data_IF_256369870380
#
_entry.id   IF_256369870380
#
_cell.length_a   1.000
_cell.length_b   1.000
_cell.length_c   1.000
_cell.angle_alpha   90.00
_cell.angle_beta   90.00
_cell.angle_gamma   90.00
#
_symmetry.space_group_name_H-M   'P 1'
#
loop_
_entity.id
_entity.type
_entity.pdbx_description
1 polymer ?
#
# COMPACT_ATOMS: atom_id res chain seq x y z
N UNK A 1 1.68 -10.92 -21.68
CA UNK A 1 0.91 -10.45 -21.28
C UNK A 1 1.49 -9.59 -19.89
N UNK A 2 1.50 -8.27 -20.20
CA UNK A 2 2.51 -7.85 -19.21
C UNK A 2 1.16 -6.84 -18.10
N UNK A 3 0.08 -6.84 -18.85
CA UNK A 3 -0.86 -6.07 -17.89
C UNK A 3 -1.30 -6.18 -16.41
N UNK A 4 -1.21 -7.24 -15.83
CA UNK A 4 -0.70 -7.70 -14.45
C UNK A 4 0.05 -6.83 -13.74
N UNK A 5 1.21 -6.87 -14.31
CA UNK A 5 2.27 -6.27 -13.57
C UNK A 5 2.59 -4.69 -13.97
N UNK A 6 1.60 -3.74 -14.99
CA UNK A 6 1.29 -2.72 -15.13
C UNK A 6 -0.14 -1.97 -14.41
N UNK A 7 -0.88 -2.94 -13.75
CA UNK A 7 -1.90 -3.01 -12.68
C UNK A 7 -1.90 -2.87 -11.85
N UNK A 8 -0.65 -3.59 -11.31
CA UNK A 8 0.29 -4.20 -9.83
C UNK A 8 0.75 -2.45 -9.44
N UNK A 9 1.52 -2.17 -10.22
CA UNK A 9 2.47 -0.55 -10.28
C UNK A 9 2.09 0.64 -10.22
N UNK A 10 0.75 0.39 -11.01
CA UNK A 10 -0.69 1.45 -10.70
C UNK A 10 -0.98 1.98 -9.46
N UNK A 11 -1.22 0.53 -9.29
CA UNK A 11 -1.76 0.41 -7.80
C UNK A 11 -1.07 0.65 -6.36
N UNK A 12 0.49 0.42 -6.30
CA UNK A 12 1.34 0.59 -5.60
C UNK A 12 1.71 1.83 -5.76
N UNK A 13 1.69 2.76 -7.13
CA UNK A 13 2.32 4.40 -7.36
C UNK A 13 1.17 4.62 -6.50
N UNK A 14 -0.17 4.74 -6.76
CA UNK A 14 -1.29 5.30 -5.83
C UNK A 14 -0.91 5.31 -4.44
N UNK A 15 -0.65 3.94 -3.97
CA UNK A 15 -0.16 4.01 -2.22
C UNK A 15 0.72 4.50 -1.88
N UNK A 16 2.16 4.99 -2.84
CA UNK A 16 2.86 5.31 -2.46
C UNK A 16 2.36 6.75 -2.40
N UNK A 17 1.69 7.09 -3.24
CA UNK A 17 0.80 8.80 -3.20
C UNK A 17 0.40 8.94 -1.70
N UNK A 18 -0.67 8.32 -1.60
CA UNK A 18 -1.10 8.49 -0.12
C UNK A 18 -0.60 7.76 0.77
N UNK A 19 0.66 7.44 1.29
CA UNK A 19 1.69 7.26 1.93
C UNK A 19 2.12 8.57 2.29
N UNK A 20 2.99 9.00 1.66
CA UNK A 20 3.98 10.04 1.05
C UNK A 20 3.11 11.24 2.04
N UNK A 21 1.82 11.56 1.31
CA UNK A 21 1.07 12.80 1.79
C UNK A 21 0.54 12.35 3.56
N UNK A 22 0.51 10.92 3.58
CA UNK A 22 0.04 10.59 5.06
C UNK A 22 1.13 10.67 5.86
N UNK A 23 2.68 11.04 5.82
CA UNK A 23 3.68 11.15 6.39
C UNK A 23 3.99 12.57 6.62
N UNK A 24 4.20 13.80 5.40
CA UNK A 24 4.55 14.48 5.25
C UNK A 24 3.37 15.96 5.85
N UNK A 25 2.06 15.61 5.81
CA UNK A 25 1.03 16.38 6.66
C UNK A 25 1.69 16.54 7.77
N UNK A 26 1.86 15.59 8.87
CA UNK A 26 2.02 15.54 10.27
C UNK A 26 3.56 16.28 10.49
N UNK A 27 4.78 16.13 9.48
CA UNK A 27 5.81 16.30 9.60
C UNK A 27 5.53 17.62 9.31
N UNK A 28 5.03 17.90 8.41
CA UNK A 28 4.84 19.83 8.37
C UNK A 28 3.99 20.15 9.32
N UNK A 29 3.20 19.99 9.58
CA UNK A 29 2.38 20.54 11.18
C UNK A 29 3.42 20.39 12.26
N UNK A 30 4.31 19.13 12.75
CA UNK A 30 5.00 19.26 14.17
C UNK A 30 5.97 20.22 13.85
N UNK A 31 6.79 20.40 12.82
CA UNK A 31 7.40 20.90 12.42
C UNK A 31 6.70 22.40 12.69
N UNK A 32 5.83 23.10 11.77
CA UNK A 32 5.01 24.09 12.01
C UNK A 32 4.77 24.93 13.30
N UNK A 33 3.59 23.53 13.84
CA UNK A 33 3.42 23.29 15.22
C UNK A 33 4.31 23.87 16.43
N UNK A 34 5.52 23.24 16.17
CA UNK A 34 6.62 23.38 17.38
C UNK A 34 7.11 25.04 17.35
N UNK A 35 7.69 25.14 15.89
CA UNK A 35 7.87 26.48 16.16
C UNK A 35 6.82 27.75 15.79
N UNK A 36 5.84 27.56 15.13
CA UNK A 36 4.72 28.51 14.95
C UNK A 36 4.11 29.30 15.94
N UNK A 37 3.40 27.89 16.50
CA UNK A 37 1.96 27.44 17.13
C UNK A 37 2.20 27.26 18.76
N UNK A 38 3.59 27.21 19.03
CA UNK A 38 4.03 27.28 20.61
C UNK A 38 3.77 25.11 20.60
N UNK A 39 3.70 24.66 19.63
CA UNK A 39 3.43 23.41 19.92
C UNK A 39 4.51 22.51 20.85
N UNK A 40 4.50 22.49 22.63
CA UNK A 40 5.54 21.40 23.50
C UNK A 40 5.98 20.31 22.54
N UNK A 41 6.64 19.50 23.43
CA UNK A 41 7.13 18.45 22.92
C UNK A 41 5.61 17.04 23.05
N UNK A 42 5.06 17.06 23.73
CA UNK A 42 3.81 16.07 24.05
C UNK A 42 3.10 16.13 22.53
N UNK A 43 2.79 17.31 21.98
CA UNK A 43 1.87 17.35 20.89
C UNK A 43 2.46 17.19 19.79
N UNK A 44 3.85 17.02 19.64
CA UNK A 44 4.84 17.02 18.60
C UNK A 44 5.10 15.59 18.43
N UNK A 45 5.27 15.35 19.55
CA UNK A 45 5.31 13.71 19.59
C UNK A 45 4.11 12.96 18.98
N UNK A 46 2.99 13.41 19.52
CA UNK A 46 1.94 12.36 19.33
C UNK A 46 1.31 12.38 17.65
N UNK A 47 1.68 13.45 17.06
CA UNK A 47 1.49 13.85 15.61
C UNK A 47 2.38 13.52 14.93
N UNK A 48 3.85 13.23 15.40
CA UNK A 48 4.95 12.36 14.36
C UNK A 48 4.92 11.02 14.20
N UNK A 49 4.33 10.37 15.94
CA UNK A 49 3.48 8.52 15.79
C UNK A 49 2.57 8.63 15.14
N UNK A 50 1.23 9.40 15.23
CA UNK A 50 0.21 9.40 14.53
C UNK A 50 0.33 9.24 12.93
N UNK A 51 0.99 10.24 12.28
CA UNK A 51 1.46 10.31 10.94
C UNK A 51 2.46 9.20 10.73
N UNK A 52 2.85 8.79 11.39
CA UNK A 52 3.90 7.22 10.90
C UNK A 52 3.15 5.79 11.48
N UNK A 53 2.08 5.62 11.93
CA UNK A 53 1.48 4.98 11.87
C UNK A 53 -0.15 4.99 11.09
N UNK A 54 -0.59 5.65 10.75
CA UNK A 54 -0.94 6.07 9.51
C UNK A 54 -0.43 6.10 8.15
N UNK A 55 0.65 6.16 7.88
CA UNK A 55 1.47 5.77 6.98
C UNK A 55 1.80 4.42 6.43
N UNK A 56 2.55 4.05 7.56
CA UNK A 56 2.38 2.36 8.07
C UNK A 56 1.08 1.64 7.62
N UNK A 57 -0.31 2.17 7.86
CA UNK A 57 -1.04 1.14 7.94
C UNK A 57 -1.67 1.57 5.96
N UNK A 58 -1.72 2.82 6.20
CA UNK A 58 -2.10 2.93 4.49
C UNK A 58 -0.90 2.05 3.31
N UNK A 59 0.46 2.09 4.09
CA UNK A 59 1.14 1.09 2.84
C UNK A 59 0.62 -0.49 2.79
N UNK A 60 0.38 -0.94 4.24
CA UNK A 60 -0.15 -2.21 4.43
C UNK A 60 -1.82 -2.68 3.79
N UNK A 61 -2.68 -1.74 3.09
CA UNK A 61 -3.91 -1.67 2.60
C UNK A 61 -4.05 -2.95 1.39
N UNK A 62 -2.62 -2.77 0.81
CA UNK A 62 -3.04 -3.94 -0.67
C UNK A 62 -2.84 -5.15 0.30
N UNK A 63 -2.29 -5.81 1.17
CA UNK A 63 -2.43 -7.09 2.08
C UNK A 63 -3.72 -7.48 2.76
N UNK A 64 -4.38 -6.31 3.28
CA UNK A 64 -5.73 -6.39 3.62
C UNK A 64 -6.66 -6.45 2.87
N UNK A 65 -6.72 -5.95 1.71
CA UNK A 65 -7.54 -6.22 0.46
C UNK A 65 -7.91 -7.36 -0.26
N UNK A 66 -6.58 -8.38 0.33
CA UNK A 66 -6.40 -9.60 -0.30
C UNK A 66 -6.10 -9.50 -1.99
N UNK A 67 -5.35 -10.29 -2.87
CA UNK A 67 -4.76 -10.27 -3.82
C UNK A 67 -5.89 -9.56 -5.38
N UNK A 68 -6.37 -8.52 -5.54
CA UNK A 68 -7.16 -8.58 -6.76
C UNK A 68 -7.23 -9.14 -7.70
N UNK A 69 -7.86 -9.87 -7.53
CA UNK A 69 -7.66 -11.20 -8.40
C UNK A 69 -8.64 -10.72 -9.99
N UNK A 70 -7.84 -9.75 -10.54
CA UNK A 70 -7.94 -9.56 -11.85
C UNK A 70 -7.03 -9.97 -12.33
N UNK A 71 -7.24 -11.61 -12.93
CA UNK A 71 -7.41 -12.05 -13.79
C UNK A 71 -5.59 -12.68 -14.14
N UNK A 72 -5.15 -12.50 -12.43
CA UNK A 72 -3.53 -13.79 -12.89
C UNK A 72 -3.92 -14.52 -13.62
N UNK A 73 -3.10 -14.75 -14.44
CA UNK A 73 -3.26 -15.65 -16.15
C UNK A 73 -2.30 -16.98 -15.26
N UNK A 74 -2.49 -17.29 -13.61
CA UNK A 74 -2.54 -18.73 -13.63
C UNK A 74 -3.56 -19.53 -13.78
N UNK A 75 -3.11 -21.01 -14.77
CA UNK A 75 -4.06 -21.73 -15.20
C UNK A 75 -4.46 -22.38 -14.30
N UNK A 76 -5.98 -22.49 -13.71
CA UNK A 76 -6.86 -23.17 -12.88
C UNK A 76 -6.13 -24.87 -12.84
N UNK A 77 -6.05 -25.14 -11.95
CA UNK A 77 -5.28 -26.40 -11.33
C UNK A 77 -6.17 -27.35 -12.36
N UNK A 78 -7.32 -27.66 -12.63
CA UNK A 78 -8.60 -27.94 -13.31
C UNK A 78 -7.90 -28.13 -14.67
N UNK A 79 -7.38 -27.24 -15.33
CA UNK A 79 -7.17 -27.51 -17.32
C UNK A 79 -6.16 -27.99 -16.92
N UNK A 80 -4.62 -28.82 -16.09
CA UNK A 80 -3.49 -29.30 -16.02
C UNK A 80 -3.94 -30.64 -15.81
N UNK A 81 -5.02 -31.02 -15.74
CA UNK A 81 -4.71 -32.58 -15.62
C UNK A 81 -6.19 -33.31 -16.93
N UNK A 82 -6.69 -32.49 -16.87
CA UNK A 82 -7.77 -33.06 -18.47
C UNK A 82 -6.67 -33.31 -19.37
N UNK A 83 -5.65 -32.50 -19.66
CA UNK A 83 -4.82 -32.25 -21.21
C UNK A 83 -3.09 -33.32 -21.02
N UNK A 84 -3.16 -34.38 -20.16
CA UNK A 84 -2.22 -35.77 -20.68
C UNK A 84 -2.99 -36.15 -21.49
N UNK A 85 -2.03 -36.62 -22.58
CA UNK A 85 -2.76 -37.49 -23.35
C UNK A 85 -2.22 -38.75 -22.55
N UNK A 86 -3.46 -39.31 -22.52
CA UNK A 86 -2.51 -41.40 -21.93
C UNK A 86 -2.58 -41.85 -23.60
N UNK A 87 -0.83 -42.31 -23.36
CA UNK A 87 -0.46 -43.22 -24.24
C UNK A 87 -0.68 -44.66 -24.21
N UNK A 88 -1.73 -44.78 -25.42
CA UNK A 88 -1.73 -45.57 -25.80
C UNK A 88 -0.70 -47.17 -25.82
#
# INVERSE_FOLDING_TARGET
>A
NLDPLFDLAAGFNRNMDRTFTLTLIPAAMSLGGAFLLGFGLAPTLVLTLAGLFLGLGNAMTPLLEGPNRSKLPFPKKSDAATKLPIPE
#
